data_IF_339282468974
#
_entry.id   IF_339282468974
#
_cell.length_a   1.000
_cell.length_b   1.000
_cell.length_c   1.000
_cell.angle_alpha   90.00
_cell.angle_beta   90.00
_cell.angle_gamma   90.00
#
_symmetry.space_group_name_H-M   'P 1'
#
loop_
_entity.id
_entity.type
_entity.pdbx_description
1 polymer ?
#
# COMPACT_ATOMS: atom_id res chain seq x y z
N UNK A 1 9.24 -0.20 -16.91
CA UNK A 1 9.69 -0.33 -15.54
C UNK A 1 8.31 -0.30 -14.41
N UNK A 2 8.47 -0.66 -13.08
CA UNK A 2 7.85 -0.73 -12.47
C UNK A 2 7.58 0.93 -11.36
N UNK A 3 7.22 0.65 -10.26
CA UNK A 3 7.19 2.19 -9.78
C UNK A 3 8.31 2.25 -8.76
N UNK A 4 8.70 3.60 -7.96
CA UNK A 4 9.77 3.46 -6.65
C UNK A 4 8.64 3.79 -5.80
N UNK A 5 9.23 3.12 -4.98
CA UNK A 5 8.25 3.41 -3.30
C UNK A 5 8.97 3.69 -2.21
N UNK A 6 8.55 5.19 -1.85
CA UNK A 6 8.94 5.50 -0.81
C UNK A 6 8.13 5.40 0.46
N UNK A 7 8.54 4.38 1.79
CA UNK A 7 7.30 4.00 2.45
C UNK A 7 8.01 5.01 3.89
N UNK A 8 7.29 5.80 4.13
CA UNK A 8 7.68 6.48 5.15
C UNK A 8 7.89 5.59 6.83
N UNK A 9 8.50 6.15 7.54
CA UNK A 9 8.42 5.05 8.81
C UNK A 9 7.30 5.69 9.75
N UNK A 10 6.85 4.97 10.64
CA UNK A 10 5.53 4.80 11.37
C UNK A 10 6.11 6.51 12.47
N UNK A 11 7.27 6.30 12.77
CA UNK A 11 7.71 7.99 13.61
C UNK A 11 7.79 8.59 13.14
N UNK A 12 7.81 8.79 11.94
CA UNK A 12 7.85 9.92 10.79
C UNK A 12 7.06 10.78 10.59
N UNK A 13 6.19 11.68 11.75
CA UNK A 13 5.14 12.65 11.81
C UNK A 13 5.17 14.14 10.94
N UNK A 14 4.21 14.72 10.83
CA UNK A 14 4.27 15.18 9.93
C UNK A 14 3.97 16.97 10.87
N UNK A 15 5.15 17.16 11.65
CA UNK A 15 5.27 18.20 12.69
C UNK A 15 6.84 18.61 12.26
N UNK A 16 7.38 19.85 12.59
CA UNK A 16 8.47 20.91 12.61
C UNK A 16 8.83 20.73 10.86
N UNK A 17 9.94 20.14 10.69
CA UNK A 17 10.56 19.98 9.62
C UNK A 17 10.22 19.57 8.81
N UNK A 18 9.22 18.35 9.13
CA UNK A 18 9.11 17.13 8.33
C UNK A 18 8.41 17.19 7.04
N UNK A 19 7.82 18.48 6.75
CA UNK A 19 7.04 18.55 5.11
C UNK A 19 7.82 19.15 4.34
N UNK A 20 8.96 20.04 4.80
CA UNK A 20 10.06 20.53 4.17
C UNK A 20 11.44 19.46 4.14
N UNK A 21 11.09 18.32 4.52
CA UNK A 21 11.98 17.31 4.41
C UNK A 21 11.76 16.54 3.27
N UNK A 22 10.25 16.36 3.44
CA UNK A 22 10.13 15.34 2.19
C UNK A 22 10.16 16.32 1.00
N UNK A 23 9.53 17.57 0.74
CA UNK A 23 9.65 17.88 -0.08
C UNK A 23 11.05 17.95 -0.61
N UNK A 24 12.57 18.27 -0.01
CA UNK A 24 13.76 18.44 -0.22
C UNK A 24 13.70 16.65 -1.16
N UNK A 25 13.48 15.71 0.06
CA UNK A 25 13.88 14.32 -0.83
C UNK A 25 13.13 14.28 -2.31
N UNK A 26 11.88 14.79 -1.92
CA UNK A 26 11.02 14.64 -3.75
C UNK A 26 11.59 15.25 -4.62
N UNK A 27 12.13 16.54 -4.59
CA UNK A 27 12.97 17.36 -5.16
C UNK A 27 14.64 16.97 -5.88
N UNK A 28 15.22 15.81 -4.23
CA UNK A 28 16.35 15.51 -5.18
C UNK A 28 16.10 14.33 -6.59
N UNK A 29 15.48 13.82 -6.50
CA UNK A 29 15.12 12.76 -7.17
C UNK A 29 14.17 12.86 -8.93
N UNK A 30 14.31 12.12 -9.95
CA UNK A 30 14.24 12.29 -11.31
C UNK A 30 13.13 11.92 -11.46
N UNK A 31 11.69 12.71 -11.41
CA UNK A 31 10.68 12.54 -12.05
C UNK A 31 9.97 12.04 -13.70
N UNK A 32 10.79 12.65 -14.13
CA UNK A 32 10.99 12.22 -15.50
C UNK A 32 11.26 10.79 -15.65
N UNK A 33 12.25 10.23 -14.90
CA UNK A 33 12.73 9.10 -15.21
C UNK A 33 12.05 7.94 -14.61
N UNK A 34 11.36 7.97 -13.39
CA UNK A 34 10.72 6.72 -12.55
C UNK A 34 9.37 7.56 -12.20
N UNK A 35 8.23 6.50 -12.40
CA UNK A 35 7.05 6.83 -11.22
C UNK A 35 7.10 6.56 -9.55
N UNK A 36 6.88 7.40 -8.87
CA UNK A 36 7.03 7.63 -7.34
C UNK A 36 5.94 7.69 -7.01
N UNK A 37 6.10 6.63 -5.91
CA UNK A 37 5.13 6.81 -4.84
C UNK A 37 5.37 7.18 -3.37
N UNK A 38 4.37 7.89 -2.48
CA UNK A 38 4.76 7.69 -1.37
C UNK A 38 3.80 7.15 -0.10
N UNK A 39 3.69 6.37 0.55
CA UNK A 39 3.17 5.66 1.63
C UNK A 39 3.63 6.81 3.19
N UNK A 40 2.27 6.92 3.67
CA UNK A 40 2.08 7.54 4.70
C UNK A 40 1.96 6.12 5.89
N UNK A 41 2.63 6.42 6.84
CA UNK A 41 2.86 5.18 8.16
C UNK A 41 2.13 6.25 9.48
N UNK A 42 2.50 7.04 9.70
CA UNK A 42 1.75 7.84 10.89
C UNK A 42 0.67 8.88 10.74
N UNK A 43 -0.40 8.54 11.74
CA UNK A 43 -1.68 9.51 11.37
C UNK A 43 -1.70 11.25 11.82
N UNK A 44 -0.04 11.50 12.02
CA UNK A 44 -0.04 13.19 11.86
C UNK A 44 -0.07 13.33 10.38
N UNK A 45 -0.08 12.67 9.44
CA UNK A 45 -0.24 13.12 7.92
C UNK A 45 -1.38 13.34 7.37
N UNK A 46 -2.48 12.78 8.49
CA UNK A 46 -3.76 12.73 8.34
C UNK A 46 -4.36 14.69 8.32
N UNK A 47 -5.27 15.18 7.38
CA UNK A 47 -6.32 15.86 7.52
C UNK A 47 -7.07 16.22 9.26
N UNK A 48 -7.53 17.11 9.30
CA UNK A 48 -8.54 17.16 10.42
C UNK A 48 -9.76 16.08 10.46
N UNK A 49 -10.36 15.40 9.11
CA UNK A 49 -11.30 14.84 9.14
C UNK A 49 -10.67 13.23 9.41
N UNK A 50 -9.18 13.29 9.50
CA UNK A 50 -8.48 11.71 9.57
C UNK A 50 -9.02 10.73 8.70
N UNK A 51 -9.10 11.12 7.81
CA UNK A 51 -9.87 10.17 6.29
C UNK A 51 -9.24 10.58 5.08
N UNK A 52 -8.62 11.37 4.97
CA UNK A 52 -7.48 12.10 3.81
C UNK A 52 -6.28 12.11 4.25
N UNK A 53 -5.26 12.67 3.39
CA UNK A 53 -4.06 13.17 3.57
C UNK A 53 -4.34 14.67 4.16
N UNK A 54 -3.25 15.00 4.59
CA UNK A 54 -3.56 16.93 4.92
C UNK A 54 -3.56 17.55 3.14
N UNK A 55 -3.70 17.87 2.96
CA UNK A 55 -4.12 18.51 2.05
C UNK A 55 -3.04 19.53 1.02
N UNK A 56 -2.19 20.12 1.64
CA UNK A 56 -0.72 20.67 1.76
C UNK A 56 -0.08 19.54 1.23
N UNK A 57 0.16 18.33 2.07
CA UNK A 57 1.01 17.21 2.10
C UNK A 57 0.62 16.83 0.16
N UNK A 58 -0.72 16.36 -0.07
CA UNK A 58 -1.31 16.09 -1.30
C UNK A 58 -0.65 17.09 -2.46
N UNK A 59 -0.91 18.43 -1.86
CA UNK A 59 -0.31 19.11 -3.44
C UNK A 59 1.05 19.43 -3.54
N UNK A 60 2.06 18.53 -2.61
CA UNK A 60 3.18 18.17 -2.34
C UNK A 60 3.46 17.39 -3.67
N UNK A 61 2.78 16.47 -3.43
CA UNK A 61 2.86 15.23 -4.41
C UNK A 61 2.15 15.54 -5.64
N UNK A 62 1.33 16.36 -6.08
CA UNK A 62 0.60 16.85 -7.14
C UNK A 62 1.56 17.24 -7.84
N UNK A 63 2.23 18.94 -7.21
CA UNK A 63 2.92 18.81 -8.02
C UNK A 63 4.44 18.72 -8.67
N UNK A 64 4.73 17.21 -7.75
CA UNK A 64 5.91 16.36 -8.41
C UNK A 64 5.66 15.37 -9.01
N UNK A 65 3.97 14.98 -9.59
CA UNK A 65 3.83 13.82 -9.86
C UNK A 65 3.89 12.77 -9.49
N UNK A 66 4.09 12.64 -8.12
CA UNK A 66 4.57 11.40 -6.93
C UNK A 66 2.79 10.90 -6.36
N UNK A 67 2.70 9.45 -6.83
CA UNK A 67 1.42 8.99 -6.39
C UNK A 67 1.49 9.22 -4.79
N UNK A 68 0.07 9.48 -4.12
CA UNK A 68 -0.17 8.80 -2.83
C UNK A 68 -0.36 7.69 -2.70
N UNK A 69 -0.07 6.71 -2.08
CA UNK A 69 -0.61 5.48 -1.96
C UNK A 69 -1.85 5.10 -1.31
N UNK A 70 -2.68 4.33 -1.96
CA UNK A 70 -3.72 4.14 -1.35
C UNK A 70 -3.22 2.63 -0.56
N UNK A 71 -3.77 2.39 0.80
CA UNK A 71 -3.88 1.14 1.60
C UNK A 71 -4.25 0.58 1.80
N UNK A 72 -4.97 -0.59 1.61
CA UNK A 72 -5.82 -1.46 2.45
C UNK A 72 -4.94 -2.34 3.48
N UNK A 73 -5.38 -2.08 4.72
CA UNK A 73 -4.74 -2.88 5.95
C UNK A 73 -4.65 -2.09 6.95
N UNK A 74 -4.74 -2.88 8.35
CA UNK A 74 -4.62 -1.96 9.50
C UNK A 74 -3.83 -0.82 9.83
N UNK A 75 -4.61 0.18 10.33
CA UNK A 75 -4.02 1.43 10.44
C UNK A 75 -4.57 2.73 9.26
N UNK A 76 -4.02 3.63 8.84
CA UNK A 76 -4.68 4.46 8.55
C UNK A 76 -5.16 4.10 6.84
N UNK A 77 -6.40 4.20 6.73
CA UNK A 77 -6.97 4.18 5.73
C UNK A 77 -7.22 5.22 5.25
N UNK A 78 -6.78 6.02 4.38
CA UNK A 78 -6.83 7.25 3.99
C UNK A 78 -7.28 7.25 2.43
N UNK A 79 -8.10 7.66 2.33
CA UNK A 79 -8.32 8.40 1.18
C UNK A 79 -8.69 7.92 0.10
N UNK A 80 -9.13 8.15 -1.25
CA UNK A 80 -8.96 7.96 -2.58
C UNK A 80 -8.19 9.03 -3.51
N UNK A 81 -7.56 9.86 -3.21
CA UNK A 81 -7.01 11.04 -3.65
C UNK A 81 -5.62 10.85 -4.75
N UNK A 82 -5.87 10.57 -5.62
CA UNK A 82 -4.69 9.90 -6.63
C UNK A 82 -3.67 11.79 -7.29
N UNK A 83 -2.82 11.74 -6.95
CA UNK A 83 -1.49 12.70 -6.76
C UNK A 83 -0.92 12.71 -8.16
N UNK A 84 -1.10 11.94 -9.35
CA UNK A 84 0.06 11.46 -10.08
C UNK A 84 -1.15 11.25 -11.46
N UNK A 85 -0.48 10.74 -12.33
CA UNK A 85 -0.95 10.23 -13.63
C UNK A 85 -0.59 8.93 -13.72
N UNK A 86 -0.27 8.39 -12.56
CA UNK A 86 -0.32 7.09 -12.24
C UNK A 86 -0.89 6.45 -10.86
N UNK A 87 -1.61 5.31 -10.56
CA UNK A 87 -1.78 5.18 -8.87
C UNK A 87 -1.05 4.06 -8.53
N UNK A 88 -0.98 3.76 -7.56
CA UNK A 88 -0.25 3.14 -6.47
C UNK A 88 -1.09 2.59 -5.50
N UNK A 89 -1.18 0.87 -5.21
CA UNK A 89 -2.15 0.26 -4.57
C UNK A 89 -1.15 -0.54 -3.57
N UNK A 90 -1.64 -0.66 -2.54
CA UNK A 90 -0.82 -1.74 -1.34
C UNK A 90 -1.81 -2.35 -0.66
N UNK A 91 -2.01 -3.93 -0.89
CA UNK A 91 -2.70 -4.46 0.07
C UNK A 91 -1.56 -5.34 1.16
N UNK A 92 -2.21 -4.88 2.61
CA UNK A 92 -1.22 -5.42 3.75
C UNK A 92 -2.17 -6.38 4.40
N UNK A 93 -3.17 -6.60 4.30
CA UNK A 93 -3.65 -7.59 5.26
C UNK A 93 -4.83 -6.96 6.07
N UNK A 94 -5.68 -7.54 6.73
CA UNK A 94 -6.47 -7.37 7.71
C UNK A 94 -6.61 -7.29 9.54
N UNK A 95 -5.41 -7.86 9.82
CA UNK A 95 -4.69 -8.85 11.01
C UNK A 95 -4.80 -7.09 12.15
N UNK A 96 -6.15 -6.31 12.57
CA UNK A 96 -6.01 -5.66 12.99
C UNK A 96 -5.30 -5.89 14.63
N UNK A 97 -5.26 -6.61 14.93
CA UNK A 97 -4.73 -7.54 16.72
C UNK A 97 -3.75 -7.72 16.70
N UNK A 98 -3.05 -8.28 15.73
CA UNK A 98 -1.59 -8.93 15.46
C UNK A 98 -0.78 -7.39 15.54
N UNK A 99 -1.54 -6.52 14.82
CA UNK A 99 -0.39 -4.93 14.53
C UNK A 99 -0.27 -3.95 15.52
N UNK A 100 -0.96 -4.48 16.62
CA UNK A 100 -0.76 -2.91 18.00
C UNK A 100 -0.69 -4.08 19.00
N UNK A 101 -0.53 -5.13 18.75
CA UNK A 101 -0.24 -6.08 20.19
C UNK A 101 1.29 -5.91 20.54
N UNK A 102 1.54 -4.85 21.98
CA UNK A 102 2.85 -4.72 22.10
C UNK A 102 3.83 -6.56 22.51
N UNK A 103 3.66 -7.33 21.92
CA UNK A 103 4.38 -8.31 21.62
C UNK A 103 5.79 -8.37 21.40
N UNK A 104 6.79 -8.78 21.69
CA UNK A 104 8.26 -8.54 21.31
C UNK A 104 8.63 -8.74 20.14
N UNK A 105 9.21 -7.72 19.67
CA UNK A 105 9.08 -7.83 17.68
C UNK A 105 9.88 -8.46 17.32
N UNK A 106 10.45 -9.30 17.85
CA UNK A 106 11.20 -10.71 17.07
C UNK A 106 10.61 -11.76 16.55
N UNK A 107 9.38 -12.51 17.08
CA UNK A 107 9.00 -13.58 16.87
C UNK A 107 7.38 -13.52 15.50
N UNK A 108 7.08 -12.43 15.39
CA UNK A 108 5.45 -12.25 15.11
C UNK A 108 5.62 -11.11 13.79
N UNK A 109 6.56 -10.51 13.14
CA UNK A 109 6.48 -10.00 12.16
C UNK A 109 6.07 -10.60 11.05
N UNK A 110 5.92 -11.80 10.49
CA UNK A 110 5.15 -12.29 9.67
C UNK A 110 3.71 -12.30 9.62
N UNK A 111 3.28 -12.61 11.13
CA UNK A 111 1.81 -12.82 11.27
C UNK A 111 1.05 -11.43 11.06
N UNK A 112 1.43 -10.59 11.29
CA UNK A 112 1.15 -9.28 10.50
C UNK A 112 0.50 -8.83 9.34
N UNK A 113 1.59 -9.72 8.26
CA UNK A 113 1.12 -9.52 6.97
C UNK A 113 0.46 -11.23 6.62
N UNK A 114 0.03 -12.36 7.57
CA UNK A 114 -0.37 -13.31 7.25
C UNK A 114 -1.82 -13.32 7.08
N UNK A 115 -2.07 -12.79 6.11
CA UNK A 115 -3.92 -12.55 5.90
C UNK A 115 -4.25 -13.03 4.65
N UNK A 116 -5.07 -13.95 4.08
CA UNK A 116 -5.85 -14.12 3.17
C UNK A 116 -7.09 -12.91 2.95
N UNK A 117 -6.92 -12.33 1.85
CA UNK A 117 -8.08 -11.68 1.69
C UNK A 117 -9.68 -12.60 1.22
N UNK A 118 -10.64 -12.58 1.06
CA UNK A 118 -11.88 -12.95 0.74
C UNK A 118 -12.57 -12.13 -0.39
N UNK A 119 -13.32 -12.59 -1.24
CA UNK A 119 -13.75 -12.02 -2.38
C UNK A 119 -14.62 -10.69 -2.44
N UNK A 120 -15.31 -10.75 -0.76
CA UNK A 120 -15.98 -9.96 -0.42
C UNK A 120 -15.58 -8.54 0.14
N UNK A 121 -14.10 -8.61 0.08
CA UNK A 121 -13.18 -7.98 1.16
C UNK A 121 -12.30 -7.31 -0.05
N UNK A 122 -12.09 -7.73 -1.18
CA UNK A 122 -11.61 -7.21 -2.51
C UNK A 122 -12.52 -6.24 -3.63
N UNK A 123 -13.84 -7.38 -3.77
CA UNK A 123 -15.03 -6.49 -4.57
C UNK A 123 -14.78 -5.19 -4.48
N UNK A 124 -14.72 -4.32 -3.16
CA UNK A 124 -14.99 -3.26 -2.53
C UNK A 124 -14.00 -1.92 -3.74
N UNK A 125 -12.83 -2.56 -4.09
CA UNK A 125 -11.84 -2.29 -4.44
C UNK A 125 -12.26 -2.51 -6.14
N UNK A 126 -12.71 -2.98 -6.73
CA UNK A 126 -12.99 -3.21 -8.23
C UNK A 126 -13.54 -1.78 -8.78
N UNK A 127 -14.20 -1.07 -8.37
CA UNK A 127 -15.14 0.21 -8.96
C UNK A 127 -13.77 1.42 -8.69
N UNK A 128 -12.77 1.37 -7.60
CA UNK A 128 -12.33 2.54 -7.37
C UNK A 128 -10.80 1.93 -8.25
N UNK A 129 -10.32 0.83 -8.42
CA UNK A 129 -9.49 0.78 -9.10
C UNK A 129 -9.73 0.81 -10.71
N UNK A 130 -11.13 0.80 -11.08
CA UNK A 130 -11.59 1.35 -12.48
C UNK A 130 -11.44 3.12 -13.03
N UNK A 131 -12.07 3.23 -11.66
CA UNK A 131 -12.01 5.12 -11.35
C UNK A 131 -10.33 5.48 -11.50
N UNK A 132 -9.32 4.63 -11.00
CA UNK A 132 -7.85 4.72 -11.05
C UNK A 132 -7.32 5.04 -12.75
N UNK A 133 -8.06 3.89 -13.11
CA UNK A 133 -7.40 3.61 -14.42
C UNK A 133 -8.28 4.78 -15.59
N UNK A 134 -9.29 5.67 -15.23
CA UNK A 134 -9.81 6.60 -15.54
C UNK A 134 -8.72 7.88 -15.65
N UNK A 135 -8.37 7.75 -14.57
CA UNK A 135 -7.58 9.48 -14.81
C UNK A 135 -5.82 9.26 -14.29
N UNK A 136 -5.17 7.89 -14.09
CA UNK A 136 -3.98 7.23 -14.52
C UNK A 136 -3.54 6.56 -15.64
N UNK A 137 -2.34 6.88 -16.23
CA UNK A 137 -1.98 6.09 -17.09
C UNK A 137 -1.44 4.79 -16.79
N UNK A 138 -1.38 4.24 -15.68
CA UNK A 138 -0.90 3.20 -15.35
C UNK A 138 -1.33 3.17 -13.82
N UNK A 139 -2.08 1.89 -13.40
CA UNK A 139 -2.43 1.15 -12.04
C UNK A 139 -1.30 -0.18 -11.23
N UNK A 140 -0.71 0.86 -10.34
CA UNK A 140 0.37 -0.65 -9.63
C UNK A 140 -0.15 -0.81 -8.76
N UNK A 141 -0.56 -2.32 -8.57
CA UNK A 141 -1.13 -2.77 -7.48
C UNK A 141 -0.36 -4.04 -6.86
N UNK A 142 0.01 -4.08 -5.27
CA UNK A 142 0.56 -4.78 -4.55
C UNK A 142 0.38 -5.27 -3.79
N UNK A 143 0.29 -6.84 -3.63
CA UNK A 143 -0.31 -7.51 -2.40
C UNK A 143 1.10 -7.87 -1.29
N UNK A 144 0.98 -7.14 -0.50
CA UNK A 144 2.13 -7.46 0.54
C UNK A 144 1.44 -8.13 2.01
N UNK A 145 0.27 -8.74 1.92
CA UNK A 145 -0.04 -10.14 2.73
C UNK A 145 0.91 -11.06 2.23
N UNK A 146 2.09 -11.37 2.47
CA UNK A 146 3.09 -12.26 1.66
C UNK A 146 3.19 -13.49 2.17
N UNK A 147 2.94 -13.76 3.31
CA UNK A 147 3.49 -14.63 4.34
C UNK A 147 2.21 -16.25 3.72
N UNK A 148 3.20 -17.12 3.80
CA UNK A 148 2.76 -18.55 3.01
C UNK A 148 1.83 -18.39 1.73
N UNK A 149 2.50 -17.40 0.74
CA UNK A 149 2.00 -17.22 -0.61
C UNK A 149 0.77 -16.93 -0.61
N UNK A 150 -0.22 -16.09 0.30
CA UNK A 150 -1.16 -15.46 -0.09
C UNK A 150 -1.63 -14.24 -0.85
N UNK A 151 -0.24 -13.77 -0.67
CA UNK A 151 -0.53 -12.55 -1.63
C UNK A 151 -0.40 -13.03 -3.09
N UNK A 152 0.40 -13.87 -3.38
CA UNK A 152 0.11 -14.51 -5.05
C UNK A 152 -1.38 -15.04 -5.41
N UNK A 153 -1.78 -15.72 -4.43
CA UNK A 153 -3.49 -16.31 -4.43
C UNK A 153 -4.47 -15.06 -4.38
N UNK A 154 -3.99 -14.09 -3.73
CA UNK A 154 -5.11 -13.00 -3.52
C UNK A 154 -5.04 -11.92 -5.10
N UNK A 155 -3.44 -11.53 -5.63
CA UNK A 155 -3.17 -11.22 -6.97
C UNK A 155 -3.74 -11.75 -8.00
N UNK A 156 -4.16 -13.03 -8.10
CA UNK A 156 -5.00 -13.84 -8.89
C UNK A 156 -6.23 -13.19 -8.76
N UNK A 157 -6.63 -13.70 -7.48
CA UNK A 157 -8.31 -13.29 -7.12
C UNK A 157 -8.57 -12.28 -7.85
N UNK A 158 -7.80 -10.87 -7.71
CA UNK A 158 -8.48 -9.77 -7.75
C UNK A 158 -8.10 -9.44 -9.47
N UNK A 159 -7.41 -10.31 -10.16
CA UNK A 159 -7.33 -10.08 -11.69
C UNK A 159 -8.80 -10.89 -12.04
N UNK A 160 -8.98 -12.03 -11.55
CA UNK A 160 -10.27 -12.31 -11.86
C UNK A 160 -11.43 -11.46 -11.50
N UNK A 161 -11.43 -10.68 -10.61
CA UNK A 161 -12.44 -10.12 -10.84
C UNK A 161 -12.34 -8.81 -11.07
N UNK A 162 -11.14 -8.12 -12.06
CA UNK A 162 -11.11 -7.73 -12.74
C UNK A 162 -11.14 -7.73 -14.14
N UNK A 163 -11.23 -9.22 -14.29
CA UNK A 163 -11.45 -9.72 -15.91
C UNK A 163 -10.28 -9.65 -16.32
N UNK A 164 -8.76 -9.68 -15.88
CA UNK A 164 -7.87 -9.15 -16.80
C UNK A 164 -6.84 -10.93 -16.58
N UNK A 165 -6.81 -10.94 -18.21
CA UNK A 165 -6.31 -12.20 -18.76
C UNK A 165 -5.10 -12.68 -18.02
N UNK A 166 -4.86 -14.05 -17.46
CA UNK A 166 -3.85 -14.55 -16.70
C UNK A 166 -3.54 -16.15 -17.12
N UNK A 167 -2.32 -16.19 -16.97
CA UNK A 167 -2.66 -17.92 -16.79
C UNK A 167 -3.06 -18.12 -15.78
N UNK A 168 -3.61 -19.17 -15.51
CA UNK A 168 -4.05 -20.55 -14.30
C UNK A 168 -2.93 -20.96 -13.78
N UNK A 169 -3.12 -20.43 -12.08
CA UNK A 169 -1.73 -21.33 -11.98
C UNK A 169 -2.22 -21.68 -10.23
N UNK A 170 -1.79 -22.96 -10.08
CA UNK A 170 -2.39 -23.95 -8.89
C UNK A 170 -1.90 -22.70 -7.71
N UNK A 171 -1.99 -22.20 -6.92
CA UNK A 171 -1.67 -21.73 -5.48
C UNK A 171 -1.35 -22.28 -4.94
N UNK A 172 -0.81 -23.04 -4.33
CA UNK A 172 -0.27 -24.05 -3.31
C UNK A 172 0.02 -23.13 -1.58
N UNK A 173 -0.64 -22.99 -1.24
CA UNK A 173 -1.10 -22.13 0.02
C UNK A 173 0.11 -23.16 1.17
N UNK A 174 1.25 -22.56 1.50
CA UNK A 174 1.81 -23.34 2.66
C UNK A 174 1.61 -23.47 3.87
N UNK A 175 1.04 -24.68 4.75
CA UNK A 175 0.63 -24.81 5.92
C UNK A 175 1.57 -25.05 7.09
N UNK A 176 2.58 -25.36 6.61
CA UNK A 176 4.34 -25.75 7.29
C UNK A 176 4.42 -24.56 8.49
N UNK A 177 4.45 -24.75 9.58
CA UNK A 177 5.20 -24.60 10.62
C UNK A 177 6.55 -25.27 10.59
N UNK A 178 6.98 -25.24 9.37
CA UNK A 178 8.74 -25.70 9.90
C UNK A 178 10.22 -24.83 10.92
N UNK A 179 9.66 -25.03 12.02
CA UNK A 179 10.70 -24.80 13.03
C UNK A 179 10.97 -26.51 12.97
N UNK A 180 11.75 -26.24 12.17
CA UNK A 180 12.72 -27.85 12.12
C UNK A 180 13.74 -27.53 13.11
N UNK A 181 13.83 -28.56 14.54
CA UNK A 181 15.03 -28.45 15.23
C UNK A 181 16.64 -28.55 14.63
N UNK A 182 17.20 -26.85 14.58
CA UNK A 182 18.64 -27.53 13.85
C UNK A 182 19.59 -28.25 14.84
#
# INVERSE_FOLDING_TARGET
MGGVLLQLSPYFKNEGSALATLKGVLDAVSHEKYNYAVEFRHRGWLDESRKEIDPVTLDVLRERNVANVLIDGPGLHVGTEQTADHAYIRFHGRNYDIWYKGEKEDDHRLDRYDYLYKEEQLMPWVPQIKEAELKAAKVMIYFNNHARAKSVRNAFLLMDLLLMKHKPKEVRLQDQFTLGEF
#
